data_IF_584657802499
#
_entry.id   IF_584657802499
#
_cell.length_a   1.000
_cell.length_b   1.000
_cell.length_c   1.000
_cell.angle_alpha   90.00
_cell.angle_beta   90.00
_cell.angle_gamma   90.00
#
_symmetry.space_group_name_H-M   'P 1'
#
loop_
_entity.id
_entity.type
_entity.pdbx_description
1 polymer ?
#
# COMPACT_ATOMS: atom_id res chain seq x y z
N UNK A 1 22.54 4.68 -20.08
CA UNK A 1 21.68 4.21 -19.55
C UNK A 1 20.76 2.65 -20.17
N UNK A 2 21.14 2.11 -19.19
CA UNK A 2 20.86 0.22 -19.36
C UNK A 2 19.37 0.06 -18.28
N UNK A 3 18.36 0.07 -18.84
CA UNK A 3 17.03 -0.05 -18.77
C UNK A 3 17.51 -1.96 -18.32
N UNK A 4 16.96 -2.49 -17.30
CA UNK A 4 17.00 -3.89 -16.75
C UNK A 4 15.68 -3.97 -16.69
N UNK A 5 14.87 -4.88 -17.81
CA UNK A 5 13.98 -5.47 -17.72
C UNK A 5 14.38 -6.57 -16.98
N UNK A 6 13.51 -7.31 -16.06
CA UNK A 6 13.39 -8.26 -15.55
C UNK A 6 12.05 -8.71 -15.71
N UNK A 7 11.65 -10.19 -16.62
CA UNK A 7 10.65 -10.77 -17.22
C UNK A 7 11.11 -12.13 -15.72
N UNK A 8 9.33 -11.82 -15.08
CA UNK A 8 9.37 -13.10 -13.93
C UNK A 8 8.24 -13.67 -14.79
N UNK A 9 8.99 -14.98 -15.46
CA UNK A 9 7.80 -15.96 -15.71
C UNK A 9 7.93 -17.31 -13.97
N UNK A 10 6.70 -17.16 -13.81
CA UNK A 10 6.25 -18.32 -12.50
C UNK A 10 5.52 -19.35 -13.52
N UNK A 11 6.14 -20.46 -13.96
CA UNK A 11 5.04 -21.25 -13.89
C UNK A 11 4.90 -22.40 -12.81
N UNK A 12 3.87 -22.47 -12.07
CA UNK A 12 3.41 -22.89 -11.26
C UNK A 12 2.43 -24.22 -11.39
N UNK A 13 2.76 -25.33 -11.24
CA UNK A 13 1.53 -26.33 -11.24
C UNK A 13 1.29 -26.89 -10.04
N UNK A 14 -0.33 -26.90 -9.97
CA UNK A 14 -0.47 -27.56 -8.81
C UNK A 14 -1.14 -28.92 -8.81
N UNK A 15 -0.25 -29.96 -8.32
CA UNK A 15 -1.05 -31.14 -8.50
C UNK A 15 -1.96 -31.60 -7.44
N UNK A 16 -3.03 -31.60 -7.38
CA UNK A 16 -4.18 -32.36 -6.71
C UNK A 16 -4.02 -33.36 -6.12
N UNK A 17 -3.76 -34.08 -4.96
CA UNK A 17 -3.77 -35.46 -4.17
C UNK A 17 -4.85 -35.05 -2.90
N UNK A 18 -5.78 -35.87 -3.38
CA UNK A 18 -7.53 -36.49 -2.75
C UNK A 18 -6.93 -37.69 -1.94
N UNK A 19 -7.22 -37.60 -0.63
CA UNK A 19 -7.52 -38.57 0.33
C UNK A 19 -8.06 -38.08 1.51
N UNK A 20 -9.12 -38.44 2.50
CA UNK A 20 -10.07 -39.09 2.03
C UNK A 20 -11.48 -38.64 3.16
N UNK A 21 -12.52 -39.02 3.36
CA UNK A 21 -13.48 -39.36 4.30
C UNK A 21 -13.34 -38.99 5.94
N UNK A 22 -14.29 -38.80 6.47
CA UNK A 22 -15.74 -38.89 6.86
C UNK A 22 -16.41 -37.85 7.88
N UNK A 23 -17.38 -37.11 7.83
CA UNK A 23 -18.82 -37.80 8.65
C UNK A 23 -19.96 -36.54 8.26
N UNK A 24 -21.13 -37.26 7.90
CA UNK A 24 -22.99 -36.39 8.22
C UNK A 24 -23.12 -35.15 7.71
N UNK A 25 -23.94 -35.56 6.67
CA UNK A 25 -24.86 -34.48 6.22
C UNK A 25 -26.39 -34.15 7.73
N UNK A 26 -26.51 -33.08 7.43
CA UNK A 26 -28.07 -32.64 7.62
C UNK A 26 -28.73 -31.92 6.06
N UNK A 27 -29.80 -31.66 5.54
CA UNK A 27 -30.36 -31.45 4.81
C UNK A 27 -31.78 -30.78 5.38
N UNK A 28 -31.24 -29.57 5.17
CA UNK A 28 -32.83 -29.28 4.95
C UNK A 28 -32.85 -28.14 3.57
N UNK A 29 -34.41 -28.29 2.82
CA UNK A 29 -34.46 -28.56 1.28
C UNK A 29 -35.66 -27.14 1.27
N UNK A 30 -35.06 -26.13 0.56
CA UNK A 30 -36.68 -26.08 -0.51
C UNK A 30 -36.68 -24.45 -1.97
N UNK A 31 -36.24 -25.32 -2.46
CA UNK A 31 -37.16 -23.98 -3.75
C UNK A 31 -36.82 -22.36 -3.96
N UNK A 32 -36.53 -21.70 -5.01
CA UNK A 32 -37.58 -21.29 -6.55
C UNK A 32 -36.82 -21.22 -7.27
N UNK A 33 -36.21 -21.55 -8.47
CA UNK A 33 -36.52 -20.95 -9.90
C UNK A 33 -37.70 -20.36 -10.15
N UNK A 34 -37.28 -19.07 -11.14
CA UNK A 34 -38.47 -18.76 -12.02
C UNK A 34 -37.71 -17.47 -12.91
N UNK A 35 -37.82 -16.99 -14.05
CA UNK A 35 -36.70 -16.13 -14.89
C UNK A 35 -37.61 -14.96 -15.52
N UNK A 36 -36.75 -13.84 -15.67
CA UNK A 36 -37.75 -13.05 -16.69
C UNK A 36 -36.37 -11.83 -17.22
N UNK A 37 -35.88 -11.72 -18.46
CA UNK A 37 -35.85 -10.74 -19.13
C UNK A 37 -36.74 -9.60 -19.23
N UNK A 38 -36.40 -8.39 -18.90
CA UNK A 38 -36.20 -7.20 -19.72
C UNK A 38 -36.04 -6.01 -19.32
N UNK A 39 -35.02 -5.04 -19.93
CA UNK A 39 -34.96 -3.49 -19.65
C UNK A 39 -36.26 -2.30 -20.07
N UNK A 40 -36.37 -1.55 -19.64
CA UNK A 40 -35.54 -0.57 -19.66
C UNK A 40 -35.38 0.48 -18.57
N UNK A 41 -34.16 1.44 -18.34
CA UNK A 41 -33.78 2.83 -17.81
C UNK A 41 -34.46 3.49 -16.67
N UNK A 42 -34.31 3.74 -15.92
CA UNK A 42 -34.55 4.52 -14.71
C UNK A 42 -33.22 5.34 -14.06
N UNK A 43 -32.80 6.52 -15.09
CA UNK A 43 -31.20 6.72 -14.29
C UNK A 43 -32.18 7.47 -13.11
N UNK A 44 -31.69 7.23 -11.97
CA UNK A 44 -31.74 7.86 -10.80
C UNK A 44 -30.41 8.15 -9.81
N UNK A 45 -30.34 9.17 -9.65
CA UNK A 45 -29.13 9.92 -9.26
C UNK A 45 -28.62 9.30 -7.54
N UNK A 46 -27.91 8.10 -7.55
CA UNK A 46 -27.51 7.50 -6.37
C UNK A 46 -25.90 8.11 -6.30
N UNK A 47 -26.05 9.49 -5.35
CA UNK A 47 -24.00 9.55 -5.75
C UNK A 47 -23.73 8.77 -4.59
N UNK A 48 -23.36 7.27 -4.89
CA UNK A 48 -22.41 6.12 -4.18
C UNK A 48 -21.39 6.84 -4.47
N UNK A 49 -20.55 7.56 -3.41
CA UNK A 49 -19.47 7.60 -3.12
C UNK A 49 -18.53 6.03 -3.56
N UNK A 50 -18.35 5.63 -4.25
CA UNK A 50 -17.44 4.03 -4.76
C UNK A 50 -16.06 4.69 -4.30
N UNK A 51 -15.69 4.52 -3.44
CA UNK A 51 -14.49 4.92 -3.16
C UNK A 51 -13.48 3.39 -3.88
N UNK A 52 -13.48 4.10 -5.02
CA UNK A 52 -12.83 2.95 -6.00
C UNK A 52 -11.42 2.58 -5.46
N UNK A 53 -11.23 1.80 -4.56
CA UNK A 53 -9.70 1.74 -4.34
C UNK A 53 -9.21 1.00 -5.40
N UNK A 54 -8.00 1.69 -5.84
CA UNK A 54 -7.26 0.53 -7.27
C UNK A 54 -6.44 -0.14 -6.51
N UNK A 55 -6.57 -1.39 -6.98
CA UNK A 55 -5.95 -2.51 -6.46
C UNK A 55 -4.55 -1.74 -6.99
N UNK A 56 -3.36 -1.75 -5.65
CA UNK A 56 -1.96 -1.63 -6.05
C UNK A 56 -1.59 0.26 -5.99
N UNK A 57 -3.24 0.80 -6.40
CA UNK A 57 -2.92 2.52 -5.85
C UNK A 57 -2.69 2.74 -4.54
N UNK A 58 -2.54 4.08 -4.23
CA UNK A 58 -1.99 5.15 -3.30
C UNK A 58 -3.66 5.53 -2.08
N UNK A 59 -3.12 4.55 -1.20
CA UNK A 59 -4.51 5.29 -0.27
C UNK A 59 -4.09 6.69 0.21
N UNK A 60 -4.65 7.57 0.43
CA UNK A 60 -4.67 8.57 1.63
C UNK A 60 -4.83 8.50 2.80
N UNK A 61 -4.15 8.91 3.66
CA UNK A 61 -3.73 8.91 5.06
C UNK A 61 -5.58 9.96 5.69
N UNK A 62 -6.18 8.77 6.27
CA UNK A 62 -7.57 10.13 6.68
C UNK A 62 -6.90 10.70 7.88
N UNK A 63 -5.91 10.48 8.69
CA UNK A 63 -5.81 11.28 9.81
C UNK A 63 -4.55 12.04 9.90
N UNK A 64 -3.30 11.51 9.15
CA UNK A 64 -2.26 11.26 8.71
C UNK A 64 -0.97 10.78 9.65
N UNK A 65 -1.46 9.90 10.77
CA UNK A 65 -0.87 9.78 12.01
C UNK A 65 0.36 8.47 11.30
N UNK A 66 1.29 8.61 12.09
CA UNK A 66 2.33 8.08 12.54
C UNK A 66 1.90 6.72 12.91
N UNK A 67 1.73 5.81 12.53
CA UNK A 67 1.47 4.70 13.57
C UNK A 67 2.66 3.99 13.67
N UNK A 68 2.93 2.89 14.41
CA UNK A 68 4.19 1.90 14.57
C UNK A 68 4.55 1.31 13.82
N UNK A 69 3.63 0.60 12.87
CA UNK A 69 3.96 -0.08 11.48
C UNK A 69 4.98 0.85 10.57
N UNK A 70 4.33 1.79 10.69
CA UNK A 70 5.03 3.80 9.54
C UNK A 70 6.42 3.70 10.60
N UNK A 71 6.29 4.14 11.44
CA UNK A 71 7.58 4.16 12.23
C UNK A 71 8.47 3.01 12.10
N UNK A 72 8.17 1.75 12.50
CA UNK A 72 9.08 0.70 12.09
C UNK A 72 9.55 0.32 10.91
N UNK A 73 8.70 0.92 9.40
CA UNK A 73 9.35 0.85 8.09
C UNK A 73 10.37 2.28 8.53
N UNK A 74 10.06 3.19 8.37
CA UNK A 74 11.10 4.27 8.57
C UNK A 74 12.23 4.13 9.40
N UNK A 75 12.31 4.03 10.76
CA UNK A 75 13.62 3.89 11.59
C UNK A 75 14.31 2.26 11.00
N UNK A 76 14.08 1.72 10.21
CA UNK A 76 14.59 0.80 9.62
C UNK A 76 15.00 1.17 8.41
N UNK A 77 14.18 1.93 7.22
CA UNK A 77 14.75 2.32 6.46
C UNK A 77 15.76 3.23 6.62
N UNK A 78 15.51 3.98 7.77
CA UNK A 78 17.26 5.28 7.40
C UNK A 78 17.98 4.42 8.35
N UNK A 79 18.10 3.40 8.96
CA UNK A 79 19.49 2.90 9.60
C UNK A 79 20.37 3.15 8.85
N UNK A 80 21.64 3.75 9.21
CA UNK A 80 22.85 3.40 8.52
C UNK A 80 22.67 4.92 7.56
N UNK A 81 21.91 5.77 7.80
CA UNK A 81 21.89 7.16 6.93
C UNK A 81 22.82 8.29 7.67
N UNK A 82 23.69 8.42 7.49
CA UNK A 82 24.22 9.60 7.90
C UNK A 82 24.13 10.97 7.36
N UNK A 83 24.56 12.17 8.04
CA UNK A 83 24.63 13.81 7.40
C UNK A 83 23.67 14.09 7.56
N UNK A 84 22.43 14.25 7.54
CA UNK A 84 20.76 14.64 7.66
C UNK A 84 20.33 13.34 8.51
N UNK A 85 19.41 13.94 9.92
CA UNK A 85 18.73 13.53 10.78
C UNK A 85 17.43 14.16 10.03
N UNK A 86 16.45 12.83 9.65
CA UNK A 86 14.76 12.62 9.33
C UNK A 86 14.22 12.61 10.61
N UNK A 87 13.19 13.33 10.76
CA UNK A 87 12.14 13.15 11.92
C UNK A 87 10.71 13.32 11.00
N UNK A 88 10.17 12.10 10.78
CA UNK A 88 8.81 11.60 10.77
C UNK A 88 7.57 12.93 11.16
N UNK A 89 6.81 13.16 10.58
CA UNK A 89 6.03 14.08 10.89
C UNK A 89 5.10 13.51 10.80
N UNK A 90 4.11 12.84 9.48
CA UNK A 90 2.91 12.51 8.88
C UNK A 90 3.16 11.28 7.97
N UNK A 91 1.79 10.02 8.26
CA UNK A 91 2.01 9.49 7.13
C UNK A 91 1.06 9.77 6.04
N UNK A 92 1.30 10.21 5.28
CA UNK A 92 0.49 10.67 3.89
C UNK A 92 -0.39 9.84 3.40
N UNK A 93 -0.27 8.54 3.14
CA UNK A 93 -0.73 7.77 2.29
C UNK A 93 0.37 6.26 2.25
N UNK A 94 -0.32 5.35 2.38
CA UNK A 94 -0.17 3.88 1.93
C UNK A 94 -0.21 3.16 0.35
N UNK A 95 0.35 2.52 0.09
CA UNK A 95 0.43 1.61 -0.81
C UNK A 95 0.59 0.04 -0.63
N UNK A 96 -0.51 -1.28 -0.89
CA UNK A 96 -0.24 -2.30 -1.00
C UNK A 96 0.12 -2.93 -2.43
N UNK A 97 1.34 -3.51 -1.89
CA UNK A 97 2.21 -4.45 -3.24
C UNK A 97 2.54 -5.66 -2.79
N UNK A 98 3.42 -6.09 -3.36
CA UNK A 98 4.71 -7.57 -2.62
C UNK A 98 4.71 -6.69 -1.21
N UNK A 99 4.56 -6.34 -0.38
CA UNK A 99 4.38 -5.45 0.93
C UNK A 99 3.69 -4.24 0.92
N UNK A 100 4.40 -3.30 1.41
CA UNK A 100 3.68 -1.99 1.71
C UNK A 100 4.52 -0.51 1.29
N UNK A 101 4.14 -0.08 0.79
CA UNK A 101 4.87 1.70 0.68
C UNK A 101 4.61 2.47 1.27
N UNK A 102 4.93 3.43 1.77
CA UNK A 102 4.72 4.36 2.61
C UNK A 102 5.26 5.82 2.24
N UNK A 103 4.26 6.86 2.23
CA UNK A 103 4.86 8.16 1.46
C UNK A 103 4.44 8.76 2.97
N UNK A 104 5.59 9.33 3.75
CA UNK A 104 6.20 9.79 4.90
C UNK A 104 6.50 11.85 4.32
N UNK A 105 5.85 12.37 5.26
CA UNK A 105 6.38 13.62 5.20
C UNK A 105 7.59 13.75 6.64
N UNK A 106 8.77 14.41 6.19
CA UNK A 106 9.71 14.03 6.98
C UNK A 106 9.99 15.51 7.04
N UNK A 107 10.57 16.03 8.01
CA UNK A 107 11.62 16.84 8.66
C UNK A 107 13.19 16.76 8.46
N UNK A 108 13.97 17.27 7.20
CA UNK A 108 15.26 17.09 6.91
C UNK A 108 16.25 18.04 7.94
N UNK A 109 17.31 17.75 8.77
CA UNK A 109 18.01 18.67 9.17
C UNK A 109 19.18 18.32 8.90
N UNK A 110 20.13 18.77 7.77
CA UNK A 110 21.41 18.57 7.72
C UNK A 110 22.50 18.89 9.02
N UNK A 111 23.37 17.85 8.87
CA UNK A 111 24.08 17.72 10.53
C UNK A 111 25.44 18.47 10.11
N UNK A 112 25.57 19.76 9.59
CA UNK A 112 26.48 20.79 9.51
C UNK A 112 25.87 22.38 10.92
N UNK A 113 27.00 23.08 10.86
CA UNK A 113 26.59 24.14 11.88
C UNK A 113 25.41 25.10 11.14
N UNK A 114 24.78 25.69 11.28
CA UNK A 114 24.42 26.98 10.56
C UNK A 114 23.50 26.51 9.78
N UNK A 115 23.05 25.19 9.24
CA UNK A 115 22.03 24.64 8.36
C UNK A 115 20.81 24.66 8.88
N UNK A 116 19.68 24.67 7.77
CA UNK A 116 18.49 25.08 7.60
C UNK A 116 17.88 23.67 7.59
N UNK A 117 16.81 23.42 8.10
CA UNK A 117 15.72 22.79 8.26
C UNK A 117 15.03 22.28 6.87
N UNK A 118 14.75 21.92 6.42
CA UNK A 118 13.49 21.49 4.96
C UNK A 118 12.42 19.93 5.05
N UNK A 119 11.83 20.54 4.60
CA UNK A 119 10.86 19.53 4.09
C UNK A 119 10.72 18.32 2.83
N UNK A 120 10.56 17.23 3.16
CA UNK A 120 10.69 16.13 1.88
C UNK A 120 9.73 14.94 1.99
N UNK A 121 8.86 14.83 1.13
CA UNK A 121 8.75 13.00 1.14
C UNK A 121 9.46 12.18 1.43
N UNK A 122 9.39 11.15 1.70
CA UNK A 122 10.12 10.22 1.98
C UNK A 122 9.47 8.90 2.03
N UNK A 123 9.79 7.89 0.51
CA UNK A 123 8.87 7.08 -0.14
C UNK A 123 9.79 5.79 0.81
N UNK A 124 8.82 4.81 1.50
CA UNK A 124 9.80 3.54 1.92
C UNK A 124 8.98 2.83 1.27
N UNK A 125 9.85 1.40 1.22
CA UNK A 125 8.95 0.24 1.04
C UNK A 125 9.71 -0.52 2.11
N UNK A 126 8.21 -1.49 2.36
CA UNK A 126 8.76 -2.26 3.71
C UNK A 126 8.08 -3.77 2.74
N UNK A 127 9.31 -4.79 2.69
CA UNK A 127 8.72 -6.06 2.15
C UNK A 127 7.91 -6.78 3.03
N UNK A 128 7.35 -7.89 2.43
CA UNK A 128 6.92 -8.96 3.23
C UNK A 128 7.33 -10.03 4.65
N UNK A 129 9.06 -9.69 4.49
CA UNK A 129 9.82 -9.87 5.34
C UNK A 129 10.04 -8.93 6.81
N UNK A 130 8.94 -7.94 6.70
CA UNK A 130 9.52 -6.31 7.33
C UNK A 130 11.24 -6.23 7.49
N UNK A 131 11.30 -6.32 6.11
CA UNK A 131 12.94 -5.36 5.79
C UNK A 131 11.77 -3.86 5.34
N UNK A 132 12.65 -3.03 5.50
CA UNK A 132 12.63 -1.75 4.56
C UNK A 132 13.46 -1.02 3.90
N UNK A 133 13.32 -0.10 3.11
CA UNK A 133 14.37 0.36 2.12
C UNK A 133 14.10 1.82 2.27
N UNK A 134 14.15 2.87 2.07
CA UNK A 134 14.07 4.01 1.30
C UNK A 134 14.20 3.78 -0.43
N UNK A 135 13.46 4.03 -0.95
CA UNK A 135 12.75 4.22 -2.46
C UNK A 135 12.71 5.53 -3.13
N UNK A 136 12.45 6.55 -2.17
CA UNK A 136 12.76 7.84 -2.63
C UNK A 136 12.38 8.93 -2.00
N UNK A 137 13.19 9.84 -2.31
CA UNK A 137 13.33 11.29 -1.48
C UNK A 137 12.65 12.41 -2.86
N UNK A 138 11.80 12.98 -1.89
CA UNK A 138 11.17 14.05 -3.10
C UNK A 138 11.14 15.66 -1.97
N UNK A 139 12.04 16.22 -2.28
CA UNK A 139 12.13 17.62 -1.63
C UNK A 139 10.94 18.66 -1.92
N UNK A 140 10.70 19.50 -0.88
CA UNK A 140 9.59 20.30 -1.44
C UNK A 140 9.96 21.68 -1.21
N UNK A 141 9.45 22.46 -2.41
CA UNK A 141 10.00 23.80 -2.43
C UNK A 141 8.60 24.65 -2.84
N UNK A 142 8.59 25.33 -1.30
CA UNK A 142 8.02 26.25 -1.13
C UNK A 142 7.91 27.78 -1.94
N UNK A 143 6.81 27.76 -3.13
CA UNK A 143 6.92 29.33 -3.84
C UNK A 143 7.03 30.55 -3.05
N UNK A 144 7.14 31.47 -3.55
CA UNK A 144 7.27 32.84 -3.14
C UNK A 144 5.85 33.92 -3.93
#
# INVERSE_FOLDING_TARGET
MFKKTIMILLVGTITLTAAGCSTKVNAMENAKNIPVETAPSSVDSSSDTITDSIVGGWTVSEDAQITDDVNNAFEKAISGLTGVQYEPIACLGTQVVAGTNYCILCKATPVIPDSKSYYTLMYVYESLDSKAEIAEFKDIELGY
#
